data_IF_526042275580
#
_entry.id   IF_526042275580
#
_cell.length_a   1.000
_cell.length_b   1.000
_cell.length_c   1.000
_cell.angle_alpha   90.00
_cell.angle_beta   90.00
_cell.angle_gamma   90.00
#
_symmetry.space_group_name_H-M   'P 1'
#
loop_
_entity.id
_entity.type
_entity.pdbx_description
1 polymer ?
#
# COMPACT_ATOMS: atom_id res chain seq x y z
N UNK A 1 5.70 -14.01 -11.56
CA UNK A 1 6.16 -12.99 -11.91
C UNK A 1 6.10 -12.17 -10.63
N UNK A 2 7.03 -11.67 -9.77
CA UNK A 2 6.56 -10.98 -8.69
C UNK A 2 8.14 -10.21 -8.20
N UNK A 3 8.57 -9.31 -8.88
CA UNK A 3 9.50 -7.80 -9.42
C UNK A 3 8.99 -7.00 -9.14
N UNK A 4 8.15 -6.10 -8.60
CA UNK A 4 8.06 -4.79 -8.41
C UNK A 4 8.52 -4.45 -6.66
N UNK A 5 9.40 -3.43 -6.98
CA UNK A 5 9.35 -2.89 -5.53
C UNK A 5 9.14 -1.70 -5.61
N UNK A 6 8.43 -1.21 -4.23
CA UNK A 6 7.80 0.48 -3.96
C UNK A 6 8.68 1.08 -4.99
N UNK A 7 8.18 2.14 -5.58
CA UNK A 7 9.49 3.39 -6.22
C UNK A 7 9.06 4.79 -6.01
N UNK A 8 7.67 4.99 -4.58
CA UNK A 8 7.77 6.04 -4.38
C UNK A 8 6.33 5.95 -3.03
N UNK A 9 6.53 7.32 -2.78
CA UNK A 9 5.41 7.34 -1.22
C UNK A 9 4.00 7.21 -1.52
N UNK A 10 3.09 7.78 -2.61
CA UNK A 10 2.73 7.38 -4.07
C UNK A 10 1.95 6.02 -3.56
N UNK A 11 3.26 5.08 -4.05
CA UNK A 11 1.99 3.25 -4.11
C UNK A 11 2.41 2.65 -2.51
N UNK A 12 3.59 3.70 -1.37
CA UNK A 12 3.23 3.23 -0.62
C UNK A 12 2.23 3.75 0.59
N UNK A 13 1.65 4.86 0.49
CA UNK A 13 0.43 5.23 0.93
C UNK A 13 -1.15 4.29 0.63
N UNK A 14 -1.26 3.83 -1.13
CA UNK A 14 -2.12 3.21 -0.91
C UNK A 14 -2.13 1.95 -0.77
N UNK A 15 -0.79 1.61 -0.48
CA UNK A 15 -0.10 -0.34 -0.19
C UNK A 15 -0.68 -0.27 1.36
N UNK A 16 -0.68 0.84 2.22
CA UNK A 16 -1.04 1.49 3.66
C UNK A 16 -2.36 1.09 4.19
N UNK A 17 -2.97 1.61 3.13
CA UNK A 17 -4.42 1.46 3.08
C UNK A 17 -5.29 0.41 2.80
N UNK A 18 -4.36 -0.60 2.02
CA UNK A 18 -4.62 -2.00 1.74
C UNK A 18 -4.25 -2.78 2.88
N UNK A 19 -3.41 -2.51 3.48
CA UNK A 19 -3.00 -3.00 4.94
C UNK A 19 -3.84 -2.55 6.18
N UNK A 20 -4.21 -1.36 6.26
CA UNK A 20 -5.22 -1.39 6.50
C UNK A 20 -6.95 -1.97 6.64
N UNK A 21 -7.18 -2.40 5.46
CA UNK A 21 -8.37 -3.01 4.75
C UNK A 21 -8.17 -4.55 4.80
N UNK A 22 -7.07 -4.96 5.19
CA UNK A 22 -6.93 -6.64 4.79
C UNK A 22 -6.30 -6.82 5.98
N UNK A 23 -5.84 -6.37 6.90
CA UNK A 23 -5.27 -6.57 8.32
C UNK A 23 -6.12 -5.78 9.41
N UNK A 24 -6.66 -4.93 9.25
CA UNK A 24 -7.15 -4.18 10.58
C UNK A 24 -6.17 -3.08 11.55
N UNK A 25 -5.11 -2.89 10.66
CA UNK A 25 -3.80 -1.77 11.19
C UNK A 25 -4.74 -0.40 11.25
N UNK A 26 -4.09 0.28 12.20
CA UNK A 26 -4.44 1.65 12.91
C UNK A 26 -2.78 2.63 12.32
N UNK A 27 -3.58 2.64 10.92
CA UNK A 27 -2.56 3.41 10.07
C UNK A 27 -3.72 4.30 9.75
N UNK A 28 -3.56 5.96 9.53
CA UNK A 28 -4.05 7.03 8.89
C UNK A 28 -3.58 7.66 7.75
N UNK A 29 -3.76 8.39 6.83
CA UNK A 29 -3.66 9.26 6.22
C UNK A 29 -2.93 10.63 6.53
N UNK A 30 -2.98 10.96 6.94
CA UNK A 30 -2.58 12.00 7.77
C UNK A 30 -0.71 11.95 8.61
N UNK A 31 -0.56 10.43 8.69
CA UNK A 31 0.75 10.34 9.17
C UNK A 31 2.07 10.59 8.25
N UNK A 32 2.84 11.20 8.55
CA UNK A 32 3.78 11.55 8.32
C UNK A 32 4.70 10.24 7.18
N UNK A 33 5.29 9.99 6.42
CA UNK A 33 5.94 8.93 5.60
C UNK A 33 6.72 8.01 6.50
N UNK A 34 7.57 8.84 7.46
CA UNK A 34 8.45 7.54 7.84
C UNK A 34 7.56 7.64 9.76
N UNK A 35 6.75 8.36 9.90
CA UNK A 35 6.24 7.55 10.89
C UNK A 35 5.15 6.22 10.50
N UNK A 36 4.46 6.52 9.16
CA UNK A 36 3.81 5.48 9.17
C UNK A 36 4.55 3.96 8.38
N UNK A 37 6.01 4.58 7.90
CA UNK A 37 6.54 3.35 7.96
C UNK A 37 6.93 2.63 9.12
N UNK A 38 7.74 3.37 10.09
CA UNK A 38 7.65 2.62 11.45
C UNK A 38 6.98 2.32 12.24
N UNK A 39 5.52 2.21 11.68
CA UNK A 39 4.35 1.93 12.22
C UNK A 39 4.09 0.75 11.73
N UNK A 40 4.00 0.87 10.90
CA UNK A 40 3.92 -0.33 9.32
C UNK A 40 5.26 -1.77 9.61
N UNK A 41 6.29 -1.31 9.99
CA UNK A 41 7.06 -2.38 10.14
C UNK A 41 7.33 -2.74 11.86
N UNK A 42 6.42 -2.53 12.24
CA UNK A 42 6.09 -3.11 13.81
C UNK A 42 5.26 -3.27 13.90
N UNK A 43 4.52 -3.83 12.62
CA UNK A 43 3.11 -4.51 12.83
C UNK A 43 3.37 -5.59 11.71
N UNK A 44 4.32 -5.55 10.94
CA UNK A 44 4.05 -6.24 9.57
C UNK A 44 4.72 -7.95 9.90
N UNK A 45 5.69 -8.11 10.90
CA UNK A 45 5.98 -9.39 11.56
C UNK A 45 4.80 -10.23 12.58
N UNK A 46 3.61 -9.06 12.81
CA UNK A 46 2.79 -9.85 13.13
C UNK A 46 1.46 -10.54 12.47
N UNK A 47 1.12 -9.95 10.93
CA UNK A 47 0.55 -10.28 10.32
C UNK A 47 0.48 -11.30 9.70
N UNK A 48 -0.94 -12.15 9.28
CA UNK A 48 -0.40 -13.90 9.05
C UNK A 48 -1.13 -13.19 7.49
N UNK A 49 -0.78 -13.20 6.43
CA UNK A 49 -1.44 -13.16 4.81
C UNK A 49 -2.12 -14.46 4.38
N UNK A 50 -3.22 -14.29 3.84
CA UNK A 50 -4.14 -15.41 3.52
C UNK A 50 -3.40 -16.05 1.90
N UNK A 51 -2.86 -15.52 1.69
CA UNK A 51 -2.34 -15.60 0.65
C UNK A 51 -1.19 -15.25 -0.75
N UNK A 52 -0.53 -15.49 -1.27
CA UNK A 52 0.63 -14.93 -1.90
C UNK A 52 1.11 -13.39 -2.43
N UNK A 53 -0.31 -12.69 -2.61
CA UNK A 53 -0.45 -11.19 -3.07
C UNK A 53 -0.18 -10.43 -1.70
N UNK A 54 -0.96 -11.02 -0.59
CA UNK A 54 -0.87 -10.07 0.73
C UNK A 54 0.69 -10.27 1.31
N UNK A 55 1.34 -12.06 0.99
CA UNK A 55 2.57 -11.90 1.69
C UNK A 55 3.80 -10.78 0.71
N UNK A 56 2.87 -10.66 -0.34
CA UNK A 56 3.95 -9.65 -0.99
C UNK A 56 3.68 -8.75 -0.77
N UNK A 57 2.44 -8.08 -0.16
CA UNK A 57 2.46 -6.69 0.23
C UNK A 57 3.13 -6.07 1.27
N UNK A 58 3.28 -7.06 2.10
CA UNK A 58 4.01 -7.09 3.85
C UNK A 58 5.79 -7.15 3.15
N UNK A 59 6.01 -7.95 2.31
CA UNK A 59 7.30 -8.00 1.68
C UNK A 59 7.70 -6.78 0.95
N UNK A 60 7.01 -6.02 0.28
CA UNK A 60 6.93 -4.57 -0.24
C UNK A 60 7.03 -3.11 0.54
N UNK A 61 6.45 -3.52 1.89
CA UNK A 61 6.61 -2.54 2.62
C UNK A 61 7.79 -2.67 3.77
N UNK A 62 8.30 -3.94 3.84
CA UNK A 62 9.55 -4.07 4.67
C UNK A 62 10.63 -3.89 4.04
N UNK A 63 10.33 -3.90 2.87
CA UNK A 63 11.30 -3.01 1.64
C UNK A 63 11.89 -1.80 1.28
N UNK A 64 11.10 -1.14 1.89
CA UNK A 64 10.68 0.63 1.25
C UNK A 64 11.47 1.58 2.38
N UNK A 65 12.13 2.10 1.78
CA UNK A 65 12.26 3.54 2.90
C UNK A 65 11.48 5.00 2.11
N UNK A 66 10.57 5.33 2.43
CA UNK A 66 9.74 6.32 2.44
C UNK A 66 10.43 7.52 2.33
N UNK A 67 10.56 8.43 1.37
CA UNK A 67 11.04 9.98 1.51
C UNK A 67 9.93 10.91 2.37
N UNK A 68 10.59 11.86 2.25
CA UNK A 68 9.70 12.63 3.96
C UNK A 68 8.74 13.83 3.01
N UNK A 69 8.58 13.62 1.59
CA UNK A 69 7.45 14.17 0.90
C UNK A 69 5.89 13.43 1.04
N UNK A 70 5.26 14.61 1.65
CA UNK A 70 3.80 14.12 1.83
C UNK A 70 2.96 14.97 1.49
N UNK A 71 1.67 14.96 0.35
CA UNK A 71 0.99 15.74 -0.12
C UNK A 71 -0.09 14.67 0.45
N UNK A 72 -1.47 15.56 -0.43
CA UNK A 72 -2.57 15.43 -0.72
C UNK A 72 -3.43 14.37 -1.37
N UNK A 73 -2.17 13.99 -2.45
CA UNK A 73 -2.65 13.26 -3.66
C UNK A 73 -2.00 11.99 -2.82
N UNK A 74 -1.02 11.22 -1.84
CA UNK A 74 -0.63 10.20 -1.12
C UNK A 74 -2.47 10.46 0.17
N UNK A 75 -2.89 11.11 0.82
CA UNK A 75 -3.63 10.99 1.21
C UNK A 75 -4.89 10.21 0.73
N UNK A 76 -5.44 10.62 -0.55
CA UNK A 76 -6.14 10.46 -1.33
C UNK A 76 -5.72 8.80 -1.64
N UNK A 77 -3.99 8.72 -2.31
CA UNK A 77 -4.19 7.06 -2.06
C UNK A 77 -4.20 6.39 -1.00
N UNK A 78 -4.11 6.77 -0.31
CA UNK A 78 -4.26 5.47 0.92
C UNK A 78 -5.91 5.33 1.33
N UNK A 79 -6.70 6.30 1.07
CA UNK A 79 -8.19 6.59 1.37
C UNK A 79 -8.87 5.97 0.01
N UNK A 80 -8.35 5.18 -1.20
CA UNK A 80 -8.66 4.22 -2.36
C UNK A 80 -7.96 3.01 -1.66
N UNK A 81 -6.91 2.96 -0.96
CA UNK A 81 -6.88 1.45 -0.74
C UNK A 81 -7.65 1.34 0.52
N UNK A 82 -8.07 1.89 1.20
CA UNK A 82 -8.64 1.20 2.55
C UNK A 82 -10.10 1.17 1.94
N UNK A 83 -10.52 1.54 0.77
CA UNK A 83 -11.85 1.39 0.02
C UNK A 83 -11.72 0.89 -1.01
N UNK A 84 -10.77 0.39 -1.27
CA UNK A 84 -10.54 -0.24 -2.64
C UNK A 84 -11.42 -1.43 -3.12
N UNK A 85 -12.92 -1.28 -3.91
CA UNK A 85 -13.85 -2.44 -3.78
C UNK A 85 -13.33 -4.05 -4.62
N UNK A 86 -12.66 -3.54 -5.70
CA UNK A 86 -12.34 -4.68 -6.56
C UNK A 86 -10.31 -5.14 -6.34
N UNK A 87 -9.85 -6.00 -5.22
CA UNK A 87 -8.82 -5.86 -4.96
C UNK A 87 -8.39 -6.89 -6.05
N UNK A 88 -6.72 -6.53 -6.56
CA UNK A 88 -6.37 -7.27 -7.28
C UNK A 88 -6.69 -7.14 -9.00
N UNK A 89 -7.49 -6.87 -9.27
CA UNK A 89 -7.95 -6.57 -10.83
C UNK A 89 -7.50 -4.95 -11.36
N UNK A 90 -7.09 -5.22 -12.40
CA UNK A 90 -6.57 -4.33 -12.91
C UNK A 90 -7.24 -3.68 -14.23
N UNK A 91 -8.50 -2.67 -14.00
CA UNK A 91 -9.47 -2.41 -15.31
C UNK A 91 -9.27 -1.81 -15.76
N UNK A 92 -8.26 -1.93 -17.05
CA UNK A 92 -7.79 -1.30 -17.98
C UNK A 92 -8.86 -1.11 -19.02
N UNK A 93 -9.89 -0.01 -19.39
CA UNK A 93 -10.54 0.61 -20.46
C UNK A 93 -10.00 0.77 -21.29
N UNK A 94 -8.51 -0.04 -21.86
CA UNK A 94 -7.74 0.36 -23.33
C UNK A 94 -8.38 -0.28 -24.31
N UNK A 95 -9.58 0.37 -25.60
CA UNK A 95 -9.48 -0.62 -26.31
C UNK A 95 -8.53 0.33 -27.46
N UNK A 96 -7.92 -0.46 -27.82
CA UNK A 96 -6.69 -0.30 -29.08
C UNK A 96 -7.71 0.17 -30.68
N UNK A 97 -8.08 1.21 -31.00
CA UNK A 97 -8.88 1.31 -31.98
C UNK A 97 -7.66 1.14 -32.88
N UNK A 98 -8.00 0.19 -33.92
CA UNK A 98 -7.04 0.24 -35.25
C UNK A 98 -6.31 0.50 -36.05
#
# INVERSE_FOLDING_TARGET
MQKSVLLGNYEFYYIAGLLKKLFNVSADADMEPEALSEHLLSVVDTLSPKDEKEAYLIKMVKGYEPLPEHDEQMKELFAWGEQEPDLWQVKTSFHPTL
#
